data_IF_118373636489
#
_entry.id   IF_118373636489
#
_cell.length_a   1.000
_cell.length_b   1.000
_cell.length_c   1.000
_cell.angle_alpha   90.00
_cell.angle_beta   90.00
_cell.angle_gamma   90.00
#
_symmetry.space_group_name_H-M   'P 1'
#
loop_
_entity.id
_entity.type
_entity.pdbx_description
1 polymer ?
#
# COMPACT_ATOMS: atom_id res chain seq x y z
N UNK A 1 -8.37 18.06 23.34
CA UNK A 1 -8.75 17.16 22.76
C UNK A 1 -8.08 16.35 21.48
N UNK A 2 -7.49 16.86 20.29
CA UNK A 2 -6.81 16.81 19.20
C UNK A 2 -5.64 15.61 19.36
N UNK A 3 -5.19 16.02 20.79
CA UNK A 3 -4.02 14.26 20.89
C UNK A 3 -4.51 13.65 21.65
N UNK A 4 -5.58 13.70 22.02
CA UNK A 4 -6.24 12.41 23.25
C UNK A 4 -6.88 11.59 22.24
N UNK A 5 -7.77 12.25 21.16
CA UNK A 5 -7.76 11.47 19.58
C UNK A 5 -6.74 10.80 19.21
N UNK A 6 -5.80 11.17 19.14
CA UNK A 6 -4.47 10.89 17.79
C UNK A 6 -4.27 9.54 19.18
N UNK A 7 -4.14 9.71 20.59
CA UNK A 7 -3.40 8.59 21.28
C UNK A 7 -4.25 7.51 21.55
N UNK A 8 -6.06 7.94 21.43
CA UNK A 8 -6.76 6.58 21.25
C UNK A 8 -6.68 5.67 20.29
N UNK A 9 -6.68 6.55 18.62
CA UNK A 9 -6.42 5.62 17.58
C UNK A 9 -5.26 5.00 17.14
N UNK A 10 -3.85 5.84 17.66
CA UNK A 10 -2.60 4.81 17.55
C UNK A 10 -3.00 3.82 18.80
N UNK A 11 -3.80 3.43 19.88
CA UNK A 11 -3.81 2.23 20.84
C UNK A 11 -4.90 1.52 19.86
N UNK A 12 -6.21 2.09 19.97
CA UNK A 12 -6.46 1.04 18.73
C UNK A 12 -5.98 0.70 17.60
N UNK A 13 -5.06 1.02 16.92
CA UNK A 13 -4.28 0.11 15.75
C UNK A 13 -3.21 -0.97 16.32
N UNK A 14 -3.22 -0.57 17.59
CA UNK A 14 -1.59 -1.27 18.23
C UNK A 14 -2.54 -2.75 19.41
N UNK A 15 -3.70 -2.57 19.55
CA UNK A 15 -4.91 -3.34 20.08
C UNK A 15 -5.05 -4.48 19.49
N UNK A 16 -4.90 -4.95 18.27
CA UNK A 16 -4.62 -6.16 17.25
C UNK A 16 -3.63 -7.05 17.66
N UNK A 17 -2.56 -6.17 17.58
CA UNK A 17 -1.07 -6.72 18.03
C UNK A 17 -0.90 -7.49 19.46
N UNK A 18 -1.47 -7.47 20.23
CA UNK A 18 -1.84 -7.85 21.24
C UNK A 18 -2.25 -9.17 21.79
N UNK A 19 -2.89 -9.27 21.16
CA UNK A 19 -3.79 -10.74 21.02
C UNK A 19 -2.94 -12.13 21.01
N UNK A 20 -1.84 -12.08 20.19
CA UNK A 20 -0.54 -13.04 20.60
C UNK A 20 0.03 -12.77 21.86
N UNK A 21 0.26 -11.72 22.33
CA UNK A 21 1.00 -11.78 23.62
C UNK A 21 0.05 -12.27 24.58
N UNK A 22 -0.67 -12.06 24.74
CA UNK A 22 -2.03 -12.25 26.14
C UNK A 22 -2.05 -14.16 25.96
N UNK A 23 -1.91 -14.97 24.71
CA UNK A 23 -2.21 -15.95 24.43
C UNK A 23 -0.14 -16.93 25.18
N UNK A 24 0.85 -16.07 25.21
CA UNK A 24 2.17 -15.96 25.79
C UNK A 24 1.77 -15.99 27.26
N UNK A 25 1.81 -14.44 27.53
CA UNK A 25 1.62 -13.91 29.14
C UNK A 25 0.42 -14.95 30.14
N UNK A 26 -0.76 -15.71 29.70
CA UNK A 26 -1.38 -16.55 30.03
C UNK A 26 -0.29 -17.82 30.30
N UNK A 27 -0.21 -18.19 29.17
CA UNK A 27 1.28 -19.85 29.32
C UNK A 27 2.40 -19.17 30.52
N UNK A 28 2.94 -18.18 30.44
CA UNK A 28 3.51 -18.76 31.35
C UNK A 28 3.24 -18.02 33.23
N UNK A 29 2.19 -17.41 33.27
CA UNK A 29 1.17 -17.20 34.48
C UNK A 29 1.02 -18.67 34.51
N UNK A 30 0.42 -19.42 34.13
CA UNK A 30 -0.07 -20.95 34.35
C UNK A 30 0.19 -21.87 33.92
N UNK A 31 2.23 -21.62 33.71
CA UNK A 31 2.87 -22.89 33.36
C UNK A 31 3.09 -24.37 34.17
N UNK A 32 2.79 -23.99 35.32
CA UNK A 32 2.53 -25.14 36.21
C UNK A 32 1.27 -26.34 35.79
N UNK A 33 0.26 -25.55 35.70
CA UNK A 33 -1.07 -26.11 35.42
C UNK A 33 -0.73 -26.60 34.39
N UNK A 34 -0.47 -25.84 33.14
CA UNK A 34 -0.62 -26.39 31.63
C UNK A 34 0.66 -27.75 31.88
N UNK A 35 1.41 -27.59 32.12
CA UNK A 35 2.76 -28.96 32.30
C UNK A 35 1.98 -29.73 32.90
N UNK A 36 0.95 -29.80 33.97
CA UNK A 36 0.15 -31.09 34.76
C UNK A 36 -0.96 -31.38 33.69
N UNK A 37 -1.67 -30.55 33.72
CA UNK A 37 -3.41 -30.89 33.21
C UNK A 37 -3.43 -31.09 31.39
N UNK A 38 -3.07 -30.46 30.84
CA UNK A 38 -3.13 -29.68 29.43
C UNK A 38 -2.02 -30.15 28.61
N UNK A 39 -0.99 -30.51 28.81
CA UNK A 39 0.03 -31.14 27.76
C UNK A 39 -0.06 -32.64 27.48
N UNK A 40 0.02 -32.71 26.50
CA UNK A 40 -0.24 -34.16 25.78
C UNK A 40 1.05 -34.97 26.48
N UNK A 41 2.36 -34.35 26.31
CA UNK A 41 3.19 -35.40 26.86
C UNK A 41 4.26 -35.52 28.19
N UNK A 42 2.47 -35.22 28.90
CA UNK A 42 3.06 -35.31 30.42
C UNK A 42 3.72 -36.78 30.56
N UNK A 43 3.03 -38.28 30.29
CA UNK A 43 3.90 -39.38 30.39
C UNK A 43 5.29 -39.41 30.13
N UNK A 44 5.87 -38.83 29.87
CA UNK A 44 7.05 -38.71 28.78
C UNK A 44 7.90 -37.69 29.60
N UNK A 45 8.03 -37.76 30.54
CA UNK A 45 8.69 -36.68 31.19
C UNK A 45 10.20 -36.42 30.78
N UNK A 46 11.49 -37.48 30.13
CA UNK A 46 12.36 -37.48 29.40
C UNK A 46 13.07 -36.20 28.48
N UNK A 47 11.26 -36.04 27.86
CA UNK A 47 11.48 -34.80 26.95
C UNK A 47 11.00 -33.20 27.12
N UNK A 48 11.14 -33.21 28.68
CA UNK A 48 11.40 -31.94 29.02
C UNK A 48 10.41 -30.87 28.64
N UNK A 49 9.42 -31.18 28.38
CA UNK A 49 8.16 -30.34 27.51
C UNK A 49 7.65 -29.59 28.23
N UNK A 50 7.55 -29.43 29.26
CA UNK A 50 6.93 -28.38 30.50
C UNK A 50 5.49 -27.91 29.59
N UNK A 51 4.75 -28.11 28.99
CA UNK A 51 3.60 -27.36 28.17
C UNK A 51 3.76 -26.83 26.97
N UNK A 52 5.16 -27.23 26.76
CA UNK A 52 5.32 -25.65 25.26
C UNK A 52 4.64 -26.65 24.03
N UNK A 53 3.90 -28.26 24.37
CA UNK A 53 3.52 -28.95 23.02
C UNK A 53 1.96 -28.16 22.85
N UNK A 54 1.23 -27.72 24.54
CA UNK A 54 0.29 -27.11 23.80
C UNK A 54 0.27 -25.77 23.88
N UNK A 55 1.33 -24.83 23.74
CA UNK A 55 1.34 -23.31 23.08
C UNK A 55 1.89 -23.58 21.79
N UNK A 56 2.38 -24.22 21.56
CA UNK A 56 3.15 -24.62 20.08
C UNK A 56 1.21 -24.95 19.14
N UNK A 57 0.78 -25.64 19.90
CA UNK A 57 -0.76 -26.21 18.96
C UNK A 57 -1.42 -24.84 19.27
N UNK A 58 -1.85 -24.31 20.69
CA UNK A 58 -2.43 -22.26 20.13
C UNK A 58 -2.12 -21.73 19.49
N UNK A 59 -0.94 -21.46 19.38
CA UNK A 59 -0.30 -21.04 18.48
C UNK A 59 -0.26 -21.06 17.10
N UNK A 60 -0.56 -22.23 16.47
CA UNK A 60 -0.76 -22.73 15.56
C UNK A 60 -2.03 -22.66 14.90
N UNK A 61 -2.99 -23.28 15.59
CA UNK A 61 -4.63 -23.15 15.59
C UNK A 61 -4.80 -21.27 15.13
N UNK A 62 -4.07 -20.25 15.87
CA UNK A 62 -4.14 -18.93 15.93
C UNK A 62 -4.05 -18.06 14.53
N UNK A 63 -2.91 -18.96 13.88
CA UNK A 63 -2.09 -18.82 12.65
C UNK A 63 -3.30 -19.32 11.68
N UNK A 64 -3.60 -20.33 11.62
CA UNK A 64 -4.04 -21.17 10.99
C UNK A 64 -5.66 -20.66 10.27
N UNK A 65 -6.02 -19.96 11.60
CA UNK A 65 -7.40 -18.96 11.61
C UNK A 65 -7.02 -17.69 10.87
N UNK A 66 -5.96 -17.37 10.75
CA UNK A 66 -5.61 -15.53 10.45
C UNK A 66 -5.54 -15.97 8.75
N UNK A 67 -4.38 -17.20 8.28
CA UNK A 67 -4.31 -17.51 7.51
C UNK A 67 -5.25 -17.70 6.64
N UNK A 68 -6.73 -18.35 6.65
CA UNK A 68 -7.46 -18.75 5.79
C UNK A 68 -8.56 -17.53 6.21
N UNK A 69 -8.45 -16.78 6.91
CA UNK A 69 -9.00 -15.35 6.65
C UNK A 69 -8.31 -14.46 5.61
N UNK A 70 -7.19 -14.52 5.43
CA UNK A 70 -6.38 -13.88 4.37
C UNK A 70 -6.82 -14.54 3.23
N UNK A 71 -6.64 -15.75 3.47
CA UNK A 71 -7.12 -17.10 1.87
C UNK A 71 -8.62 -16.42 1.27
N UNK A 72 -9.41 -16.44 2.03
CA UNK A 72 -10.80 -16.12 2.31
C UNK A 72 -11.02 -14.54 1.35
N UNK A 73 -9.87 -13.67 1.62
CA UNK A 73 -10.08 -12.39 1.08
C UNK A 73 -9.42 -12.48 0.30
N UNK A 74 -8.36 -13.03 -0.39
CA UNK A 74 -7.49 -13.24 -1.50
C UNK A 74 -8.35 -13.74 -2.92
N UNK A 75 -9.43 -15.45 -1.95
CA UNK A 75 -10.18 -15.38 -3.30
C UNK A 75 -11.60 -14.46 -3.73
N UNK A 76 -11.99 -13.59 -2.81
CA UNK A 76 -12.87 -12.92 -3.32
C UNK A 76 -12.33 -11.60 -3.66
N UNK A 77 -10.32 -11.09 -4.32
CA UNK A 77 -10.54 -10.15 -4.56
C UNK A 77 -10.77 -10.29 -6.17
N UNK A 78 -11.60 -9.45 -6.76
CA UNK A 78 -11.77 -8.89 -8.26
C UNK A 78 -10.48 -9.48 -8.91
N UNK A 79 -10.30 -10.04 -10.26
CA UNK A 79 -9.28 -9.94 -10.77
C UNK A 79 -8.91 -9.07 -11.49
N UNK A 80 -7.65 -8.19 -11.35
CA UNK A 80 -6.66 -7.01 -11.30
C UNK A 80 -6.67 -7.12 -12.79
N UNK A 81 -7.21 -6.62 -13.72
CA UNK A 81 -7.30 -6.10 -15.47
C UNK A 81 -5.96 -5.04 -15.36
N UNK A 82 -4.65 -5.55 -15.52
CA UNK A 82 -3.94 -4.99 -15.95
C UNK A 82 -4.18 -4.42 -17.40
N UNK A 83 -4.14 -2.89 -17.67
CA UNK A 83 -4.13 -2.37 -19.05
C UNK A 83 -2.36 -2.15 -19.22
N UNK A 84 -1.74 -2.78 -19.75
CA UNK A 84 -0.55 -2.51 -20.46
C UNK A 84 -0.86 -1.71 -22.04
N UNK A 85 -0.91 -0.97 -22.38
CA UNK A 85 -0.19 0.16 -23.48
C UNK A 85 0.89 -0.46 -24.21
N UNK A 86 0.60 -1.45 -25.76
CA UNK A 86 1.86 -1.57 -26.66
C UNK A 86 3.10 0.01 -26.60
N UNK A 87 4.15 -0.47 -26.56
CA UNK A 87 4.80 1.62 -26.83
C UNK A 87 4.94 1.10 -28.22
N UNK A 88 4.25 2.43 -28.34
CA UNK A 88 4.31 3.11 -29.25
C UNK A 88 6.10 3.61 -30.02
N UNK A 89 6.19 2.70 -30.59
CA UNK A 89 7.47 3.68 -31.67
C UNK A 89 7.48 4.63 -32.09
N UNK A 90 8.14 5.56 -31.76
CA UNK A 90 7.84 7.04 -33.14
C UNK A 90 9.48 6.97 -33.22
N UNK A 91 9.53 7.18 -35.04
CA UNK A 91 10.73 7.29 -35.56
C UNK A 91 10.36 9.22 -35.51
N UNK A 92 11.43 9.69 -35.38
CA UNK A 92 11.56 11.24 -35.82
C UNK A 92 12.12 10.88 -37.12
N UNK A 93 11.43 11.45 -38.65
CA UNK A 93 11.42 11.67 -39.74
C UNK A 93 12.73 12.71 -39.64
N UNK A 94 14.36 12.31 -40.24
CA UNK A 94 15.00 13.39 -40.41
C UNK A 94 14.78 14.65 -41.23
N UNK A 95 15.23 15.62 -40.04
CA UNK A 95 14.77 16.99 -40.53
C UNK A 95 14.73 17.60 -42.09
N UNK A 96 14.76 17.15 -42.94
CA UNK A 96 14.54 17.84 -43.81
C UNK A 96 15.17 19.04 -43.99
N UNK A 97 16.12 19.98 -44.54
CA UNK A 97 16.72 20.73 -44.85
C UNK A 97 15.90 21.71 -45.35
N UNK A 98 15.49 22.80 -44.61
CA UNK A 98 13.99 23.50 -45.12
C UNK A 98 15.29 24.87 -45.64
N UNK A 99 15.52 24.66 -47.11
CA UNK A 99 15.90 25.66 -47.64
C UNK A 99 15.47 26.64 -47.08
N UNK A 100 15.82 27.37 -46.38
CA UNK A 100 15.48 29.33 -45.89
C UNK A 100 15.89 30.01 -46.95
N UNK A 101 14.94 29.76 -48.03
CA UNK A 101 14.49 31.07 -48.55
C UNK A 101 14.87 32.17 -47.65
N UNK A 102 15.42 32.98 -48.03
CA UNK A 102 15.42 34.52 -47.04
C UNK A 102 13.91 35.04 -47.80
N UNK A 103 12.83 34.80 -47.04
CA UNK A 103 11.29 35.21 -47.37
C UNK A 103 11.88 36.53 -47.06
N UNK A 104 12.12 37.07 -48.73
CA UNK A 104 11.88 38.82 -48.76
C UNK A 104 10.38 39.13 -48.78
N UNK A 105 10.01 39.48 -47.43
CA UNK A 105 8.38 40.14 -47.82
C UNK A 105 8.78 41.73 -47.73
N UNK A 106 8.81 42.21 -49.32
CA UNK A 106 8.61 43.20 -49.51
C UNK A 106 6.81 44.22 -49.68
N UNK A 107 6.74 44.09 -48.05
CA UNK A 107 5.48 44.80 -47.94
C UNK A 107 5.24 46.19 -47.99
N UNK A 108 5.63 46.52 -48.77
CA UNK A 108 5.09 48.41 -49.20
C UNK A 108 3.80 48.52 -48.38
N UNK A 109 3.34 49.03 -46.90
CA UNK A 109 2.32 49.09 -46.71
C UNK A 109 2.48 50.51 -46.87
N UNK A 110 1.69 51.14 -48.48
CA UNK A 110 1.80 52.41 -48.35
C UNK A 110 0.74 53.23 -47.61
N UNK A 111 -0.08 52.49 -46.39
CA UNK A 111 -0.54 53.60 -45.22
C UNK A 111 -0.67 52.47 -44.42
N UNK A 112 -0.34 52.42 -42.95
CA UNK A 112 -0.59 51.58 -41.99
C UNK A 112 -1.92 52.84 -41.29
N UNK A 113 -2.69 52.43 -40.68
CA UNK A 113 -3.57 52.73 -39.42
C UNK A 113 -3.74 51.76 -38.67
N UNK A 114 -3.51 51.72 -37.41
CA UNK A 114 -3.68 51.07 -36.28
C UNK A 114 -4.78 50.82 -36.21
N UNK A 115 -5.55 49.98 -36.02
CA UNK A 115 -6.87 49.96 -35.16
C UNK A 115 -6.62 50.74 -33.89
N UNK A 116 -7.22 52.06 -33.46
CA UNK A 116 -6.99 52.03 -32.21
C UNK A 116 -8.10 51.71 -31.06
N UNK A 117 -8.58 50.49 -31.37
CA UNK A 117 -9.93 49.87 -30.81
C UNK A 117 -8.98 48.82 -29.95
N UNK A 118 -9.03 49.13 -29.06
CA UNK A 118 -8.96 48.46 -27.57
C UNK A 118 -7.77 47.50 -28.15
N UNK A 119 -6.64 47.43 -26.86
CA UNK A 119 -5.89 46.95 -26.39
C UNK A 119 -6.12 45.62 -25.78
N UNK A 120 -5.93 44.81 -26.86
CA UNK A 120 -6.53 43.05 -25.61
C UNK A 120 -6.08 43.31 -24.17
N UNK A 121 -6.91 43.64 -23.53
CA UNK A 121 -6.53 43.13 -22.39
C UNK A 121 -7.34 41.80 -21.74
N UNK A 122 -6.17 40.63 -21.34
CA UNK A 122 -5.87 39.72 -20.60
C UNK A 122 -6.82 39.67 -20.04
N UNK A 123 -7.78 38.37 -19.90
CA UNK A 123 -8.48 38.23 -18.46
C UNK A 123 -7.91 38.26 -17.34
N UNK A 124 -8.55 39.19 -15.99
CA UNK A 124 -8.42 39.61 -15.00
C UNK A 124 -8.75 38.30 -14.51
N UNK A 125 -7.90 38.06 -13.41
CA UNK A 125 -8.00 36.53 -12.16
C UNK A 125 -8.98 36.61 -11.56
#
# INVERSE_FOLDING_TARGET
MRKLLLFSWLFAVLLPTFSRWGTIAYFQLNREYIARVLCENRSRPELHCDGQCYLAKRLKAQQEKQDQQTNERVQNTPVLQLYAQPLLWFAFRPRVPVLCTKASFIYQLLSYSAPLADVMHPPCR
#
